data_IF_730655761754
#
_entry.id   IF_730655761754
#
_cell.length_a   1.000
_cell.length_b   1.000
_cell.length_c   1.000
_cell.angle_alpha   90.00
_cell.angle_beta   90.00
_cell.angle_gamma   90.00
#
_symmetry.space_group_name_H-M   'P 1'
#
loop_
_entity.id
_entity.type
_entity.pdbx_description
1 polymer ?
#
# COMPACT_ATOMS: atom_id res chain seq x y z
N UNK A 1 1.05 -23.78 -13.84
CA UNK A 1 0.36 -23.62 -12.09
C UNK A 1 1.97 -22.67 -11.69
N UNK A 2 2.71 -23.89 -11.62
CA UNK A 2 3.87 -23.89 -10.80
C UNK A 2 4.92 -22.80 -11.83
N UNK A 3 5.15 -23.01 -12.75
CA UNK A 3 6.52 -21.90 -13.42
C UNK A 3 5.80 -20.55 -13.89
N UNK A 4 3.89 -20.21 -13.04
CA UNK A 4 3.77 -18.85 -13.26
C UNK A 4 4.16 -18.70 -12.15
N UNK A 5 3.96 -19.33 -10.82
CA UNK A 5 3.95 -18.74 -9.23
C UNK A 5 5.63 -18.97 -9.05
N UNK A 6 6.61 -19.50 -9.89
CA UNK A 6 7.79 -19.11 -9.91
C UNK A 6 8.21 -17.86 -10.79
N UNK A 7 7.94 -17.83 -11.66
CA UNK A 7 8.21 -16.38 -12.48
C UNK A 7 7.45 -15.23 -11.52
N UNK A 8 6.56 -15.10 -10.79
CA UNK A 8 6.14 -13.91 -10.32
C UNK A 8 6.25 -14.07 -8.59
N UNK A 9 7.07 -15.07 -8.19
CA UNK A 9 7.58 -14.49 -6.54
C UNK A 9 8.02 -13.13 -6.25
N UNK A 10 8.46 -13.01 -7.28
CA UNK A 10 9.15 -11.07 -6.69
C UNK A 10 8.00 -10.25 -6.50
N UNK A 11 6.97 -10.66 -7.34
CA UNK A 11 5.91 -9.74 -7.26
C UNK A 11 5.18 -9.92 -6.06
N UNK A 12 4.61 -10.99 -5.96
CA UNK A 12 4.15 -11.76 -4.64
C UNK A 12 5.02 -11.22 -3.62
N UNK A 13 6.58 -11.38 -3.16
CA UNK A 13 6.78 -10.53 -2.14
C UNK A 13 7.12 -9.62 -2.11
N UNK A 14 7.30 -8.77 -3.11
CA UNK A 14 6.93 -6.95 -3.26
C UNK A 14 5.58 -6.75 -2.43
N UNK A 15 4.49 -7.14 -3.22
CA UNK A 15 3.16 -7.23 -2.72
C UNK A 15 2.67 -7.36 -1.27
N UNK A 16 3.37 -8.44 -0.55
CA UNK A 16 3.36 -8.76 0.34
C UNK A 16 3.88 -7.69 1.66
N UNK A 17 5.27 -7.32 1.22
CA UNK A 17 5.73 -6.15 2.05
C UNK A 17 4.83 -4.85 1.94
N UNK A 18 4.33 -4.51 0.58
CA UNK A 18 3.44 -3.48 0.55
C UNK A 18 2.03 -3.84 1.33
N UNK A 19 1.40 -4.81 1.87
CA UNK A 19 0.07 -4.74 2.22
C UNK A 19 0.91 -4.84 4.09
N UNK A 20 1.83 -5.62 4.64
CA UNK A 20 2.13 -5.13 5.75
C UNK A 20 2.59 -4.14 6.05
N UNK A 21 2.95 -3.34 5.44
CA UNK A 21 3.37 -1.91 5.44
C UNK A 21 1.74 -1.18 5.64
N UNK A 22 0.83 -0.99 4.57
CA UNK A 22 -0.41 -0.59 4.53
C UNK A 22 -1.43 -1.14 5.60
N UNK A 23 -1.01 -2.63 5.84
CA UNK A 23 -2.02 -2.55 7.69
C UNK A 23 -1.61 -2.23 9.21
N UNK A 24 0.07 -1.84 8.63
CA UNK A 24 1.11 -1.32 9.64
C UNK A 24 -0.01 0.22 9.59
N UNK A 25 0.57 0.72 8.96
CA UNK A 25 0.06 2.23 8.63
C UNK A 25 -1.49 2.70 9.16
N UNK A 26 -2.11 1.81 8.48
CA UNK A 26 -3.83 2.16 8.88
C UNK A 26 -4.24 2.16 10.30
N UNK A 27 -3.50 0.67 10.83
CA UNK A 27 -3.61 0.85 12.61
C UNK A 27 -2.89 1.58 13.00
N UNK A 28 -1.66 2.40 12.36
CA UNK A 28 -0.76 3.36 13.20
C UNK A 28 -1.63 4.69 13.05
N UNK A 29 -1.57 4.76 12.16
CA UNK A 29 -2.48 6.42 11.68
C UNK A 29 -4.03 6.55 12.98
N UNK A 30 -4.61 5.61 12.91
CA UNK A 30 -5.82 5.11 13.64
C UNK A 30 -5.53 5.50 14.83
N UNK A 31 -4.85 5.06 15.69
CA UNK A 31 -4.07 5.13 17.18
C UNK A 31 -3.33 6.26 17.39
N UNK A 32 -2.41 6.64 16.25
CA UNK A 32 -1.52 8.51 16.29
C UNK A 32 -3.02 9.70 16.49
N UNK A 33 -3.75 9.31 15.15
CA UNK A 33 -4.80 10.65 15.54
C UNK A 33 -5.57 10.16 17.06
N UNK A 34 -5.88 9.10 17.60
CA UNK A 34 -6.25 9.33 18.92
C UNK A 34 -5.52 10.04 20.09
N UNK A 35 -4.51 9.62 20.14
CA UNK A 35 -3.57 10.67 20.75
C UNK A 35 -2.75 11.68 20.88
N UNK A 36 -3.34 12.19 19.60
CA UNK A 36 -3.20 13.68 19.02
C UNK A 36 -4.38 14.57 19.48
N UNK A 37 -5.34 13.99 19.73
CA UNK A 37 -6.84 14.46 20.48
C UNK A 37 -7.80 14.81 19.39
N UNK A 38 -7.49 14.27 18.19
CA UNK A 38 -8.27 14.35 17.06
C UNK A 38 -9.71 14.10 17.46
N UNK A 39 -10.67 14.74 16.84
CA UNK A 39 -12.15 14.63 17.21
C UNK A 39 -12.18 13.45 16.05
N UNK A 40 -13.33 12.73 16.49
CA UNK A 40 -13.75 11.52 16.05
C UNK A 40 -14.21 11.77 14.24
N UNK A 41 -14.90 12.78 14.06
CA UNK A 41 -15.09 13.42 12.79
C UNK A 41 -13.74 14.31 12.17
N UNK A 42 -12.59 14.37 12.45
CA UNK A 42 -11.52 14.71 12.18
C UNK A 42 -10.59 13.22 11.28
N UNK A 43 -11.21 12.53 12.29
CA UNK A 43 -10.32 11.09 12.24
C UNK A 43 -11.16 10.26 11.05
N UNK A 44 -12.38 10.17 11.14
CA UNK A 44 -12.93 9.93 10.10
C UNK A 44 -12.92 10.39 8.53
N UNK A 45 -13.03 11.77 8.68
CA UNK A 45 -12.27 12.61 7.41
C UNK A 45 -10.98 12.25 7.18
N UNK A 46 -10.02 12.15 7.98
CA UNK A 46 -8.90 12.30 7.52
C UNK A 46 -9.08 10.71 6.83
N UNK A 47 -9.54 9.59 7.22
CA UNK A 47 -9.62 8.48 7.00
C UNK A 47 -10.03 8.17 5.36
N UNK A 48 -11.22 8.94 4.99
CA UNK A 48 -11.73 8.95 3.87
C UNK A 48 -10.98 9.17 3.13
N UNK A 49 -9.82 10.15 3.26
CA UNK A 49 -8.58 10.56 1.93
C UNK A 49 -8.25 9.19 1.27
N UNK A 50 -8.10 8.19 1.63
CA UNK A 50 -7.89 7.04 1.36
C UNK A 50 -8.51 6.43 -0.05
N UNK A 51 -10.30 6.65 0.02
CA UNK A 51 -11.06 6.59 -1.09
C UNK A 51 -11.13 7.30 -1.66
N UNK A 52 -10.97 8.56 -1.77
CA UNK A 52 -10.88 9.66 -2.74
C UNK A 52 -9.56 9.63 -3.53
N UNK A 53 -8.54 9.35 -2.82
CA UNK A 53 -7.26 9.04 -3.87
C UNK A 53 -7.54 7.99 -4.54
N UNK A 54 -7.93 6.79 -4.28
CA UNK A 54 -8.38 5.41 -4.61
C UNK A 54 -9.18 5.55 -6.04
N UNK A 55 -10.09 6.34 -5.82
CA UNK A 55 -11.23 6.69 -6.97
C UNK A 55 -10.51 7.54 -8.00
N UNK A 56 -9.99 8.79 -7.52
CA UNK A 56 -9.63 9.52 -8.38
C UNK A 56 -8.29 8.82 -9.00
N UNK A 57 -7.03 8.02 -8.83
CA UNK A 57 -6.24 7.11 -9.17
C UNK A 57 -7.22 6.46 -10.27
N UNK A 58 -8.02 5.39 -10.12
CA UNK A 58 -8.66 4.33 -10.46
C UNK A 58 -8.91 4.93 -12.32
N UNK A 59 -8.98 6.34 -12.57
CA UNK A 59 -9.35 6.20 -13.94
C UNK A 59 -7.91 6.93 -14.77
N UNK A 60 -7.40 6.86 -13.76
CA UNK A 60 -5.79 7.30 -14.66
C UNK A 60 -4.52 6.36 -14.93
N UNK A 61 -4.95 5.32 -14.39
CA UNK A 61 -3.14 3.90 -14.25
C UNK A 61 -3.53 3.59 -15.62
N UNK A 62 -4.52 2.79 -16.59
CA UNK A 62 -4.44 2.09 -17.28
C UNK A 62 -3.54 2.51 -18.71
N UNK A 63 -3.38 4.58 -18.51
CA UNK A 63 -3.22 5.20 -19.27
C UNK A 63 -1.74 5.24 -19.27
N UNK A 64 -1.22 5.26 -17.91
CA UNK A 64 -0.27 5.27 -17.06
C UNK A 64 1.08 4.12 -17.71
N UNK A 65 0.29 3.14 -17.42
CA UNK A 65 1.02 1.65 -17.52
C UNK A 65 1.57 1.41 -19.07
N UNK A 66 0.56 2.08 -19.55
CA UNK A 66 0.75 1.71 -21.27
C UNK A 66 1.95 2.76 -21.59
N UNK A 67 1.41 3.57 -20.98
CA UNK A 67 2.96 4.48 -21.63
C UNK A 67 4.64 4.27 -20.86
N UNK A 68 4.67 4.19 -19.74
CA UNK A 68 5.82 4.11 -18.62
C UNK A 68 6.46 2.39 -18.09
N UNK A 69 5.32 1.64 -18.48
CA UNK A 69 5.45 -0.03 -18.40
C UNK A 69 5.48 -0.22 -16.58
N UNK A 70 5.11 -1.39 -16.27
CA UNK A 70 4.21 -2.19 -15.07
C UNK A 70 5.41 -1.51 -14.08
N UNK A 71 7.04 -2.16 -14.09
CA UNK A 71 7.79 -2.08 -13.17
C UNK A 71 8.52 -0.58 -12.75
N UNK A 72 8.11 0.55 -13.52
CA UNK A 72 8.80 1.79 -13.54
C UNK A 72 7.43 2.16 -12.46
N UNK A 73 5.87 2.22 -12.79
CA UNK A 73 5.25 2.46 -12.29
C UNK A 73 4.46 1.86 -10.53
N UNK A 74 4.57 1.14 -10.57
CA UNK A 74 5.00 0.26 -9.57
C UNK A 74 6.22 0.91 -8.35
N UNK A 75 7.77 1.05 -9.02
CA UNK A 75 8.62 1.81 -8.15
C UNK A 75 8.07 3.19 -7.99
N UNK A 76 7.91 3.77 -8.85
CA UNK A 76 7.16 5.39 -8.29
C UNK A 76 6.13 5.26 -7.44
N UNK A 77 5.07 4.80 -7.16
CA UNK A 77 4.30 4.98 -6.43
C UNK A 77 4.56 4.52 -5.73
N UNK A 78 4.99 2.94 -5.45
CA UNK A 78 5.49 2.30 -3.74
C UNK A 78 6.17 3.29 -3.41
N UNK A 79 7.62 4.08 -4.02
CA UNK A 79 8.46 5.43 -3.45
C UNK A 79 7.74 6.29 -2.98
N UNK A 80 6.64 6.82 -3.87
CA UNK A 80 4.98 7.78 -3.37
C UNK A 80 5.33 7.56 -1.97
N UNK A 81 4.29 6.23 -1.91
CA UNK A 81 3.92 5.41 -1.09
C UNK A 81 4.91 5.97 0.45
N UNK A 82 6.25 5.46 0.58
CA UNK A 82 7.00 5.39 1.44
C UNK A 82 7.28 6.36 1.92
N UNK A 83 7.61 7.65 0.89
CA UNK A 83 7.71 9.06 1.36
C UNK A 83 6.52 9.58 2.51
N UNK A 84 5.50 9.62 1.89
CA UNK A 84 4.30 9.96 2.63
C UNK A 84 3.73 9.71 3.54
N UNK A 85 4.33 8.69 4.16
CA UNK A 85 3.97 8.07 5.37
C UNK A 85 5.10 8.54 6.37
N UNK A 86 6.17 9.07 5.88
CA UNK A 86 7.09 9.59 6.77
C UNK A 86 6.97 11.38 7.14
N UNK A 87 5.93 11.53 5.86
CA UNK A 87 5.36 13.28 6.06
C UNK A 87 4.44 13.25 6.77
N UNK A 88 3.44 12.45 7.57
CA UNK A 88 2.58 12.50 8.49
C UNK A 88 2.95 12.57 9.69
N UNK A 89 4.23 12.10 9.71
CA UNK A 89 5.10 12.20 11.01
C UNK A 89 5.44 13.24 11.84
N UNK A 90 5.56 14.27 10.70
CA UNK A 90 6.29 15.93 10.53
C UNK A 90 5.08 16.67 10.80
N UNK A 91 4.00 16.39 10.14
CA UNK A 91 2.81 17.20 10.09
C UNK A 91 1.53 16.75 10.83
N UNK A 92 1.60 16.81 12.07
CA UNK A 92 0.38 16.52 12.46
C UNK A 92 -0.71 17.44 13.00
N UNK A 93 -1.62 17.13 11.25
CA UNK A 93 -3.05 18.26 11.41
C UNK A 93 -3.71 17.20 10.59
N UNK A 94 -4.63 17.27 11.04
CA UNK A 94 -6.12 16.53 9.81
C UNK A 94 -6.37 16.74 8.72
N UNK A 95 -6.38 17.61 8.34
CA UNK A 95 -6.52 18.07 7.23
C UNK A 95 -5.20 17.83 6.23
N UNK A 96 -3.97 18.06 6.60
CA UNK A 96 -2.77 17.25 5.84
C UNK A 96 -2.92 15.98 5.91
N UNK A 97 -3.15 15.08 6.53
CA UNK A 97 -3.74 13.65 6.76
C UNK A 97 -4.37 13.22 5.88
N UNK A 98 -5.43 13.81 5.50
CA UNK A 98 -6.37 14.26 4.77
C UNK A 98 -5.76 13.41 3.33
N UNK A 99 -4.89 14.62 3.34
CA UNK A 99 -4.38 15.32 1.61
C UNK A 99 -3.16 13.88 1.59
N UNK A 100 -2.02 13.59 2.69
CA UNK A 100 -1.26 12.82 2.21
C UNK A 100 -2.01 11.08 1.86
N UNK A 101 -3.50 10.72 2.79
CA UNK A 101 -4.01 9.71 2.27
C UNK A 101 -4.65 9.88 1.16
N UNK A 102 -5.01 10.79 0.52
CA UNK A 102 -5.65 10.93 -0.83
C UNK A 102 -4.05 10.40 -1.93
N UNK A 103 -3.12 10.78 -1.28
CA UNK A 103 -1.67 10.40 -2.37
C UNK A 103 -1.44 9.19 -1.93
N UNK A 104 -1.42 8.27 -0.92
CA UNK A 104 -1.47 7.00 -0.07
C UNK A 104 -2.90 5.92 -1.38
N UNK A 105 -3.95 6.70 -1.04
CA UNK A 105 -5.09 5.93 -1.80
C UNK A 105 -4.80 6.10 -3.25
N UNK A 106 -4.34 6.71 -4.37
CA UNK A 106 -3.92 7.49 -5.51
C UNK A 106 -2.46 6.00 -5.71
N UNK A 107 -1.56 6.00 -4.89
CA UNK A 107 -0.29 5.30 -4.72
C UNK A 107 -1.09 3.78 -4.99
N UNK A 108 -1.82 3.55 -3.71
CA UNK A 108 -2.15 1.71 -3.38
C UNK A 108 -2.91 1.61 -4.81
N UNK A 109 -3.97 1.96 -5.36
CA UNK A 109 -4.74 1.66 -6.86
C UNK A 109 -3.79 1.88 -7.86
N UNK A 110 -2.57 2.33 -8.03
CA UNK A 110 -1.42 2.28 -8.60
C UNK A 110 -1.18 1.13 -8.98
N UNK A 111 -0.43 0.94 -8.01
CA UNK A 111 0.27 -0.72 -7.44
C UNK A 111 -0.75 -1.60 -7.65
N UNK A 112 -1.93 -1.84 -7.06
CA UNK A 112 -2.58 -2.93 -7.51
C UNK A 112 -3.18 -3.24 -8.91
N UNK A 113 -3.47 -2.06 -9.69
CA UNK A 113 -3.47 -1.96 -11.03
C UNK A 113 -2.02 -3.04 -11.94
N UNK A 114 -1.17 -2.30 -11.20
CA UNK A 114 0.16 -2.75 -11.83
C UNK A 114 0.20 -4.37 -11.94
N UNK A 115 0.36 -4.63 -10.34
CA UNK A 115 0.33 -6.47 -10.43
C UNK A 115 -0.63 -7.11 -10.64
N UNK A 116 -1.98 -6.83 -10.80
CA UNK A 116 -3.04 -7.15 -11.19
C UNK A 116 -3.00 -7.64 -12.94
N UNK A 117 -2.42 -6.56 -13.81
CA UNK A 117 -2.36 -6.43 -15.14
C UNK A 117 -1.43 -7.34 -15.36
N UNK A 118 -0.04 -7.22 -14.47
CA UNK A 118 1.19 -8.31 -14.87
C UNK A 118 0.89 -9.84 -14.31
N UNK A 119 -0.13 -9.94 -13.74
CA UNK A 119 -0.42 -11.38 -12.72
C UNK A 119 -1.51 -12.07 -14.27
N UNK A 120 -2.36 -10.97 -14.75
CA UNK A 120 -3.43 -11.64 -15.85
C UNK A 120 -2.62 -11.74 -17.34
N UNK A 121 -1.59 -11.18 -17.34
CA UNK A 121 -0.41 -11.52 -18.35
C UNK A 121 0.30 -12.40 -18.74
N UNK A 122 0.75 -12.68 -17.22
CA UNK A 122 1.46 -13.91 -17.56
C UNK A 122 0.63 -15.44 -16.55
N UNK A 123 -0.98 -15.30 -16.82
CA UNK A 123 -1.83 -16.48 -16.17
C UNK A 123 -2.44 -16.69 -17.63
N UNK A 124 -2.63 -18.37 -18.04
CA UNK A 124 -3.83 -18.83 -18.68
C UNK A 124 -5.19 -18.69 -18.11
N UNK A 125 -6.37 -18.71 -19.10
CA UNK A 125 -7.70 -18.72 -18.49
C UNK A 125 -7.60 -19.60 -17.98
N UNK A 126 -7.00 -21.20 -17.91
CA UNK A 126 -6.90 -22.46 -17.08
C UNK A 126 -6.16 -21.95 -15.94
N UNK A 127 -5.63 -20.85 -15.29
CA UNK A 127 -5.44 -21.44 -14.13
C UNK A 127 -4.82 -19.77 -13.72
N UNK A 128 -5.53 -18.91 -14.03
CA UNK A 128 -5.80 -17.15 -14.03
C UNK A 128 -6.87 -17.43 -12.51
N UNK A 129 -7.71 -17.88 -11.83
CA UNK A 129 -8.32 -18.13 -11.02
C UNK A 129 -7.70 -18.53 -9.58
N UNK A 130 -7.09 -19.74 -9.60
CA UNK A 130 -5.94 -20.02 -8.93
C UNK A 130 -4.79 -18.81 -8.24
N UNK A 131 -4.22 -18.43 -9.10
CA UNK A 131 -3.02 -17.73 -9.23
C UNK A 131 -3.34 -16.25 -8.34
N UNK A 132 -5.15 -15.75 -8.85
CA UNK A 132 -5.13 -14.47 -8.20
C UNK A 132 -5.80 -15.13 -7.17
N UNK A 133 -6.30 -16.45 -6.50
CA UNK A 133 -6.60 -16.72 -4.89
C UNK A 133 -5.88 -16.70 -4.31
N UNK A 134 -3.90 -17.05 -4.50
CA UNK A 134 -2.91 -16.94 -4.00
C UNK A 134 -2.21 -15.93 -3.44
N UNK A 135 -2.37 -14.71 -4.66
CA UNK A 135 -2.30 -13.32 -4.70
C UNK A 135 -2.86 -12.54 -3.36
N UNK A 136 -4.51 -13.14 -3.44
CA UNK A 136 -5.16 -12.41 -2.23
C UNK A 136 -4.73 -12.89 -0.96
N UNK A 137 -4.93 -14.34 -0.75
CA UNK A 137 -4.50 -14.67 0.04
C UNK A 137 -3.05 -14.17 0.82
N UNK A 138 -2.08 -13.65 0.17
CA UNK A 138 -0.61 -13.34 0.11
C UNK A 138 -0.83 -11.32 0.92
N UNK A 139 -1.94 -11.09 -0.33
CA UNK A 139 -2.30 -9.92 0.12
C UNK A 139 -3.15 -9.41 1.95
N UNK A 140 -3.98 -10.11 1.77
CA UNK A 140 -4.68 -10.15 3.49
C UNK A 140 -3.86 -10.57 4.39
N UNK A 141 -3.22 -12.04 4.04
CA UNK A 141 -1.90 -12.56 5.56
C UNK A 141 -1.23 -11.55 5.73
N UNK A 142 -0.61 -10.85 4.95
CA UNK A 142 0.67 -10.03 5.62
C UNK A 142 0.08 -8.59 5.95
N UNK A 143 -1.41 -8.23 5.28
CA UNK A 143 -1.60 -6.69 5.69
C UNK A 143 -2.77 -7.20 7.47
N UNK A 144 -2.80 -8.61 7.53
CA UNK A 144 -3.37 -8.54 8.74
C UNK A 144 -1.92 -8.60 10.01
N UNK A 145 -0.96 -9.53 9.39
CA UNK A 145 0.99 -9.38 9.98
C UNK A 145 1.16 -7.95 10.63
N UNK A 146 0.98 -7.05 9.39
CA UNK A 146 1.24 -5.55 9.35
C UNK A 146 0.47 -5.10 10.58
N UNK A 147 -0.56 -5.04 10.61
CA UNK A 147 -1.76 -4.56 11.81
C UNK A 147 -0.89 -4.87 13.56
N UNK A 148 -0.47 -6.06 13.22
CA UNK A 148 0.03 -7.06 14.65
C UNK A 148 1.58 -5.82 14.78
N UNK A 149 2.10 -5.88 13.94
CA UNK A 149 3.36 -4.60 14.18
C UNK A 149 3.06 -3.71 14.82
N UNK A 150 2.07 -2.96 14.96
CA UNK A 150 1.65 -1.69 16.03
C UNK A 150 1.94 -2.37 17.02
N UNK A 151 1.51 -3.73 17.84
CA UNK A 151 2.60 -3.88 19.16
C UNK A 151 3.47 -4.03 19.93
N UNK A 152 4.14 -3.50 18.92
CA UNK A 152 5.78 -3.72 19.18
C UNK A 152 7.03 -2.58 19.25
N UNK A 153 5.71 -1.36 19.08
CA UNK A 153 6.28 -0.23 18.78
C UNK A 153 4.91 0.77 19.48
N UNK A 154 5.44 2.05 19.78
CA UNK A 154 5.27 3.28 20.04
C UNK A 154 4.42 3.88 19.64
N UNK A 155 2.78 4.06 19.09
CA UNK A 155 2.81 5.21 18.40
C UNK A 155 2.83 6.82 18.61
N UNK A 156 3.09 6.87 19.73
CA UNK A 156 3.77 8.11 20.13
C UNK A 156 4.94 8.64 19.37
N UNK A 157 5.72 7.79 18.91
CA UNK A 157 7.22 7.88 18.60
C UNK A 157 7.29 7.84 17.27
N UNK A 158 8.46 8.54 16.16
CA UNK A 158 8.78 8.35 14.80
C UNK A 158 9.31 7.15 14.55
N UNK A 159 9.58 6.32 15.01
CA UNK A 159 10.08 4.52 14.64
C UNK A 159 8.99 3.93 14.25
N UNK A 160 7.52 3.54 14.04
CA UNK A 160 6.90 3.39 13.58
C UNK A 160 6.61 3.91 12.10
N UNK A 161 6.70 4.81 11.97
CA UNK A 161 6.27 5.51 10.67
C UNK A 161 7.71 5.16 10.08
N UNK A 162 8.67 5.28 10.49
CA UNK A 162 10.17 5.18 9.29
C UNK A 162 10.04 3.38 9.18
N UNK A 163 9.51 2.55 10.28
CA UNK A 163 9.40 0.95 9.93
C UNK A 163 8.12 1.05 9.02
N UNK A 164 7.16 1.77 8.73
CA UNK A 164 6.16 1.59 7.40
C UNK A 164 6.57 1.94 6.43
N UNK A 165 7.81 2.71 6.29
CA UNK A 165 8.71 3.81 5.04
C UNK A 165 9.58 2.54 4.59
N UNK A 166 10.39 1.70 5.68
CA UNK A 166 11.12 0.88 5.16
C UNK A 166 10.75 -0.60 4.78
N UNK A 167 9.59 -1.05 5.08
CA UNK A 167 8.87 -1.99 5.04
C UNK A 167 8.28 -1.63 3.33
N UNK A 168 7.82 -0.71 3.37
CA UNK A 168 7.42 -0.20 1.96
C UNK A 168 8.34 0.13 0.94
N UNK A 169 9.63 0.38 1.20
CA UNK A 169 10.69 0.61 0.24
C UNK A 169 11.36 -1.08 0.36
N UNK A 170 11.23 -1.26 1.10
CA UNK A 170 11.56 -2.95 0.98
C UNK A 170 11.09 -3.98 -0.51
N UNK A 171 9.59 -3.43 -0.54
CA UNK A 171 9.22 -4.15 -1.21
C UNK A 171 9.82 -3.81 -3.12
N UNK A 172 9.96 -2.71 -3.36
CA UNK A 172 10.68 -2.70 -4.46
C UNK A 172 12.08 -3.60 -4.42
N UNK A 173 13.02 -4.18 -3.78
CA UNK A 173 14.24 -5.25 -3.82
C UNK A 173 13.97 -6.27 -4.76
N UNK A 174 12.56 -7.23 -4.32
CA UNK A 174 12.60 -8.30 -5.50
C UNK A 174 12.21 -7.79 -6.62
N UNK A 175 12.09 -6.73 -7.01
CA UNK A 175 11.04 -6.32 -8.08
C UNK A 175 12.64 -5.24 -9.27
#
# INVERSE_FOLDING_TARGET
>A
MNKVLKNSWALFLGMGFLMMAYGFQGSLLGVRAVQEEFSLTATGFMMSGYFVGYFIGAGTIPTIISRVGHIRVFAAFASLASLVILVHSVFINPFVWFLLRVLTGISMVCIYTVAESWLNDRSSNKNRGSVLSIYMVILYGAMGIGMFLLNFSSPKNFQPFILVSVITSAALIPI
#
